data_IF_626450655739
#
_entry.id   IF_626450655739
#
_cell.length_a   1.000
_cell.length_b   1.000
_cell.length_c   1.000
_cell.angle_alpha   90.00
_cell.angle_beta   90.00
_cell.angle_gamma   90.00
#
_symmetry.space_group_name_H-M   'P 1'
#
loop_
_entity.id
_entity.type
_entity.pdbx_description
1 polymer ?
#
# COMPACT_ATOMS: atom_id res chain seq x y z
N UNK A 1 27.66 -9.01 5.49
CA UNK A 1 26.90 -9.10 5.53
C UNK A 1 25.76 -9.39 4.29
N UNK A 2 25.15 -10.54 4.75
CA UNK A 2 24.40 -11.27 3.57
C UNK A 2 23.46 -10.25 3.03
N UNK A 3 23.39 -9.97 1.13
CA UNK A 3 22.24 -9.11 0.90
C UNK A 3 20.67 -9.93 0.75
N UNK A 4 19.54 -9.70 0.77
CA UNK A 4 19.10 -9.79 0.39
C UNK A 4 18.89 -10.90 -1.42
N UNK A 5 18.53 -11.68 -1.49
CA UNK A 5 18.44 -12.27 -2.96
C UNK A 5 17.03 -12.57 -3.57
N UNK A 6 17.25 -11.98 -4.44
CA UNK A 6 15.51 -12.73 -5.58
C UNK A 6 15.82 -13.53 -5.81
N UNK A 7 14.78 -14.73 -5.08
CA UNK A 7 14.88 -16.06 -6.04
C UNK A 7 13.72 -16.32 -7.06
N UNK A 8 12.92 -15.92 -6.90
CA UNK A 8 11.99 -15.89 -8.41
C UNK A 8 11.12 -14.24 -8.49
N UNK A 9 11.45 -13.40 -10.23
CA UNK A 9 10.78 -12.56 -10.31
C UNK A 9 9.42 -13.19 -11.73
N UNK A 10 8.52 -12.56 -11.83
CA UNK A 10 7.40 -13.15 -12.92
C UNK A 10 6.44 -12.10 -13.14
N UNK A 11 6.54 -11.51 -14.46
CA UNK A 11 5.48 -10.53 -14.60
C UNK A 11 3.90 -11.83 -14.46
N UNK A 12 3.09 -10.74 -13.26
CA UNK A 12 1.75 -11.82 -13.64
C UNK A 12 0.73 -11.25 -14.17
N UNK A 13 0.58 -9.93 -14.36
CA UNK A 13 -0.52 -9.24 -15.14
C UNK A 13 -0.09 -8.31 -16.25
N UNK A 14 -0.15 -7.86 -17.05
CA UNK A 14 -0.36 -6.88 -18.30
C UNK A 14 -1.37 -6.31 -19.01
N UNK A 15 -2.61 -6.70 -18.65
CA UNK A 15 -3.83 -6.62 -19.92
C UNK A 15 -3.99 -4.95 -19.84
N UNK A 16 -4.13 -4.38 -19.07
CA UNK A 16 -4.51 -2.64 -19.67
C UNK A 16 -3.81 -2.21 -19.65
N UNK A 17 -3.86 -1.09 -20.58
CA UNK A 17 -2.67 0.25 -21.27
C UNK A 17 -1.78 0.31 -19.85
N UNK A 18 -2.74 0.77 -18.55
CA UNK A 18 -1.62 1.04 -17.44
C UNK A 18 -2.35 0.38 -16.28
N UNK A 19 -1.48 -0.68 -16.07
CA UNK A 19 -1.93 -1.50 -14.38
C UNK A 19 -0.68 -1.45 -13.03
N UNK A 20 -1.52 -0.93 -12.11
CA UNK A 20 -0.41 0.10 -11.05
C UNK A 20 -1.01 0.20 -9.07
N UNK A 21 -0.35 0.05 -9.05
CA UNK A 21 -0.45 0.67 -7.50
C UNK A 21 -1.20 -0.56 -6.75
N UNK A 22 -0.35 -1.40 -6.47
CA UNK A 22 -0.32 -3.29 -6.11
C UNK A 22 -0.74 -3.69 -4.93
N UNK A 23 -1.68 -4.49 -4.09
CA UNK A 23 -1.54 -4.80 -3.28
C UNK A 23 -1.56 -6.67 -2.81
N UNK A 24 -0.87 -7.12 -2.06
CA UNK A 24 -1.09 -8.64 -2.03
C UNK A 24 -1.09 -9.26 -0.52
N UNK A 25 -1.90 -10.90 -0.21
CA UNK A 25 -2.04 -10.85 0.85
C UNK A 25 -2.85 -12.76 0.53
N UNK A 26 -2.63 -13.34 1.64
CA UNK A 26 -2.85 -14.16 2.07
C UNK A 26 -4.41 -14.64 2.32
N UNK A 27 -4.93 -15.76 1.41
CA UNK A 27 -6.38 -15.68 2.01
C UNK A 27 -6.65 -17.12 1.57
N UNK A 28 -7.12 -17.81 2.68
CA UNK A 28 -7.17 -19.22 3.00
C UNK A 28 -5.71 -20.26 2.55
N UNK A 29 -5.44 -21.02 1.60
CA UNK A 29 -4.61 -21.28 1.03
C UNK A 29 -3.86 -20.32 0.06
N UNK A 30 -4.55 -20.04 -0.38
CA UNK A 30 -3.77 -18.76 -1.95
C UNK A 30 -3.47 -17.84 -1.62
N UNK A 31 -3.39 -17.18 -2.29
CA UNK A 31 -2.88 -15.51 -2.31
C UNK A 31 -4.01 -14.34 -3.50
N UNK A 32 -4.17 -13.81 -3.27
CA UNK A 32 -4.96 -12.80 -3.99
C UNK A 32 -4.18 -11.18 -3.73
N UNK A 33 -4.16 -10.66 -5.36
CA UNK A 33 -3.18 -9.68 -5.77
C UNK A 33 -4.48 -8.21 -6.07
N UNK A 34 -4.12 -6.94 -5.92
CA UNK A 34 -4.90 -6.08 -6.35
C UNK A 34 -4.45 -5.01 -7.02
N UNK A 35 -4.85 -4.49 -8.12
CA UNK A 35 -4.09 -3.62 -8.29
C UNK A 35 -5.01 -2.50 -9.75
N UNK A 36 -5.09 -1.38 -9.77
CA UNK A 36 -5.56 -0.39 -10.93
C UNK A 36 -5.43 -0.73 -11.93
N UNK A 37 -6.41 -1.09 -12.96
CA UNK A 37 -6.65 -1.07 -14.28
C UNK A 37 -7.35 0.20 -14.81
N UNK A 38 -6.06 1.11 -16.16
CA UNK A 38 -6.66 2.19 -16.98
C UNK A 38 -5.89 2.49 -17.87
N UNK A 39 -6.37 3.51 -18.29
CA UNK A 39 -6.12 3.98 -20.01
C UNK A 39 -4.38 4.48 -19.75
N UNK A 40 -4.53 4.97 -18.11
CA UNK A 40 -3.09 5.74 -17.72
C UNK A 40 -3.00 6.20 -16.59
N UNK A 41 -1.93 6.72 -16.17
CA UNK A 41 -1.35 7.28 -14.69
C UNK A 41 -2.37 8.26 -14.56
N UNK A 42 -2.95 8.99 -14.99
CA UNK A 42 -4.01 10.15 -14.41
C UNK A 42 -5.07 10.50 -15.50
N UNK A 43 -5.87 10.89 -14.79
CA UNK A 43 -7.57 11.71 -15.32
C UNK A 43 -7.74 10.70 -16.21
N UNK A 44 -8.12 9.45 -15.69
CA UNK A 44 -8.66 8.21 -16.71
C UNK A 44 -9.76 7.92 -15.17
N UNK A 45 -10.79 7.53 -15.73
CA UNK A 45 -11.57 6.25 -15.12
C UNK A 45 -10.65 4.78 -14.89
N UNK A 46 -11.32 4.28 -13.96
CA UNK A 46 -10.54 3.17 -13.47
C UNK A 46 -11.19 2.02 -12.76
N UNK A 47 -11.00 0.59 -12.73
CA UNK A 47 -11.25 0.04 -12.00
C UNK A 47 -10.00 -0.84 -11.32
N UNK A 48 -10.54 -1.39 -10.12
CA UNK A 48 -9.74 -2.79 -9.10
C UNK A 48 -10.08 -4.09 -9.97
N UNK A 49 -8.70 -4.55 -10.42
CA UNK A 49 -8.52 -5.72 -10.31
C UNK A 49 -8.27 -6.76 -9.27
N UNK A 50 -8.66 -7.61 -9.45
CA UNK A 50 -8.68 -8.40 -8.36
C UNK A 50 -8.03 -10.00 -9.09
N UNK A 51 -6.48 -10.57 -8.52
CA UNK A 51 -6.10 -11.57 -9.41
C UNK A 51 -6.17 -13.05 -8.38
N UNK A 52 -6.14 -14.39 -7.99
CA UNK A 52 -6.35 -15.32 -7.41
C UNK A 52 -5.38 -15.85 -7.92
N UNK A 53 -4.51 -16.72 -6.84
CA UNK A 53 -3.51 -17.72 -6.87
C UNK A 53 -3.43 -18.63 -6.22
N UNK A 54 -3.36 -20.05 -6.61
CA UNK A 54 -3.66 -21.27 -4.55
C UNK A 54 -1.99 -21.32 -5.14
N UNK A 55 -0.77 -21.11 -5.88
CA UNK A 55 0.90 -21.55 -6.26
C UNK A 55 1.21 -20.46 -5.75
N UNK A 56 1.11 -18.93 -5.69
CA UNK A 56 1.55 -17.85 -6.06
C UNK A 56 2.65 -18.25 -7.86
N UNK A 57 1.97 -19.00 -8.98
CA UNK A 57 3.00 -19.21 -9.75
C UNK A 57 1.88 -18.70 -10.78
N UNK A 58 0.51 -19.32 -10.49
CA UNK A 58 -0.70 -19.29 -11.90
C UNK A 58 -1.59 -18.23 -11.25
N UNK A 59 -1.69 -17.35 -11.93
CA UNK A 59 -2.53 -16.56 -11.39
C UNK A 59 -3.83 -15.89 -12.81
N UNK A 60 -5.21 -16.09 -12.03
CA UNK A 60 -6.31 -15.48 -12.90
C UNK A 60 -6.82 -14.49 -12.88
N UNK A 61 -7.55 -13.98 -13.33
CA UNK A 61 -8.75 -12.23 -12.54
C UNK A 61 -10.07 -12.95 -11.92
N UNK A 62 -10.47 -12.43 -10.85
CA UNK A 62 -11.52 -13.23 -10.36
C UNK A 62 -12.74 -12.15 -9.98
N UNK A 63 -12.44 -10.94 -9.93
CA UNK A 63 -13.46 -9.61 -10.33
C UNK A 63 -12.86 -8.63 -10.74
N UNK A 64 -13.51 -7.72 -11.26
CA UNK A 64 -13.22 -6.03 -11.69
C UNK A 64 -14.31 -5.26 -10.73
N UNK A 65 -13.56 -4.20 -10.08
CA UNK A 65 -14.56 -3.19 -9.39
C UNK A 65 -14.60 -2.25 -9.89
N UNK A 66 -15.53 -1.60 -9.93
CA UNK A 66 -15.54 -0.75 -10.82
C UNK A 66 -16.75 0.55 -9.90
N UNK A 67 -17.04 1.75 -10.01
CA UNK A 67 -17.74 2.70 -10.33
C UNK A 67 -18.00 3.90 -11.04
N UNK A 68 -19.17 3.62 -11.62
CA UNK A 68 -19.21 4.58 -12.90
C UNK A 68 -18.71 6.18 -12.71
N UNK A 69 -18.26 6.17 -13.60
CA UNK A 69 -17.35 7.63 -13.46
C UNK A 69 -16.77 8.26 -12.71
N UNK A 70 -15.93 7.06 -12.07
CA UNK A 70 -14.85 7.00 -11.33
C UNK A 70 -13.53 6.60 -11.42
N UNK A 71 -12.40 7.41 -11.28
CA UNK A 71 -11.39 6.22 -10.99
C UNK A 71 -10.81 5.61 -9.56
N UNK A 72 -11.44 4.19 -9.55
CA UNK A 72 -10.97 3.93 -8.51
C UNK A 72 -9.14 3.43 -8.45
N UNK A 73 -8.70 3.71 -7.38
CA UNK A 73 -7.06 4.02 -7.08
C UNK A 73 -6.64 3.07 -5.41
N UNK A 74 -5.39 3.18 -6.07
CA UNK A 74 -4.75 2.29 -4.59
C UNK A 74 -5.58 1.49 -3.91
N UNK A 75 -5.42 0.28 -4.60
CA UNK A 75 -6.05 -0.71 -3.63
C UNK A 75 -5.28 -1.31 -2.56
N UNK A 76 -5.80 -1.62 -1.63
CA UNK A 76 -5.26 -2.08 -0.48
C UNK A 76 -6.05 -3.47 0.31
N UNK A 77 -5.32 -4.63 0.34
CA UNK A 77 -6.22 -5.94 1.27
C UNK A 77 -6.02 -5.82 2.43
N UNK A 78 -7.04 -6.46 3.54
CA UNK A 78 -6.36 -6.84 4.54
C UNK A 78 -7.38 -7.49 4.97
N UNK A 79 -7.32 -8.84 5.67
CA UNK A 79 -8.38 -9.39 5.94
C UNK A 79 -8.73 -9.43 7.75
N UNK A 80 -10.27 -9.21 7.60
CA UNK A 80 -10.59 -8.55 8.78
C UNK A 80 -10.38 -10.00 10.27
N UNK A 81 -10.90 -9.36 11.48
CA UNK A 81 -11.01 -10.33 12.04
C UNK A 81 -11.88 -11.67 12.29
N UNK A 82 -13.25 -11.40 11.60
CA UNK A 82 -14.59 -12.63 11.45
C UNK A 82 -13.67 -13.08 9.45
N UNK A 83 -12.80 -12.94 9.37
CA UNK A 83 -11.98 -14.03 8.27
C UNK A 83 -12.90 -13.42 6.89
N UNK A 84 -13.01 -12.24 6.46
CA UNK A 84 -14.07 -11.50 5.52
C UNK A 84 -12.33 -11.00 4.93
N UNK A 85 -11.83 -10.86 3.62
CA UNK A 85 -11.43 -9.88 3.10
C UNK A 85 -11.93 -8.01 2.83
N UNK A 86 -11.36 -7.40 3.75
CA UNK A 86 -11.60 -6.22 3.13
C UNK A 86 -10.89 -5.62 2.12
N UNK A 87 -11.11 -5.02 1.09
CA UNK A 87 -10.87 -4.31 -0.02
C UNK A 87 -11.14 -2.90 0.18
N UNK A 88 -9.79 -1.82 0.86
CA UNK A 88 -9.86 -0.50 0.66
C UNK A 88 -9.44 0.20 -0.63
N UNK A 89 -9.78 0.98 -1.00
CA UNK A 89 -9.95 1.66 -2.30
C UNK A 89 -9.84 3.55 -2.79
N UNK A 90 -9.50 4.38 -2.92
CA UNK A 90 -9.64 5.63 -3.05
C UNK A 90 -10.55 5.70 -4.43
N UNK A 91 -11.83 6.76 -4.30
CA UNK A 91 -12.80 6.88 -5.59
C UNK A 91 -12.32 8.28 -6.00
N UNK A 92 -11.46 8.86 -7.08
CA UNK A 92 -11.29 9.70 -7.30
C UNK A 92 -11.98 10.63 -8.84
N UNK A 93 -12.44 11.69 -8.38
CA UNK A 93 -13.90 12.43 -8.79
C UNK A 93 -13.06 13.67 -10.12
N UNK A 94 -13.40 13.20 -11.00
CA UNK A 94 -12.82 14.78 -11.58
C UNK A 94 -14.23 15.09 -12.71
N UNK A 95 -13.73 16.32 -13.07
CA UNK A 95 -14.95 17.14 -14.20
C UNK A 95 -15.14 17.17 -15.51
N UNK A 96 -15.78 16.84 -16.26
CA UNK A 96 -15.71 16.66 -17.79
C UNK A 96 -14.87 17.30 -18.30
N UNK A 97 -13.64 18.50 -18.14
CA UNK A 97 -12.87 18.80 -18.85
C UNK A 97 -11.42 17.84 -17.99
N UNK A 98 -11.54 17.13 -16.86
CA UNK A 98 -10.09 16.54 -17.05
C UNK A 98 -9.69 16.47 -15.72
N UNK A 99 -10.25 17.98 -14.95
CA UNK A 99 -9.94 18.46 -14.08
C UNK A 99 -10.39 17.80 -12.33
N UNK A 100 -9.39 17.49 -12.15
CA UNK A 100 -8.98 16.95 -10.57
C UNK A 100 -9.99 17.25 -9.85
N UNK A 101 -11.32 16.99 -8.86
CA UNK A 101 -12.51 17.52 -8.24
C UNK A 101 -12.12 17.84 -6.52
N UNK A 102 -12.19 16.42 -6.42
CA UNK A 102 -12.06 15.47 -4.85
C UNK A 102 -11.93 13.82 -5.00
N UNK A 103 -11.90 13.40 -3.72
CA UNK A 103 -11.76 11.83 -3.56
C UNK A 103 -12.42 11.53 -2.46
N UNK A 104 -12.78 10.34 -2.37
CA UNK A 104 -12.93 9.67 -1.12
C UNK A 104 -13.24 8.19 -1.17
N UNK A 105 -12.37 7.81 0.01
CA UNK A 105 -12.52 6.31 0.45
C UNK A 105 -13.95 5.31 -0.18
N UNK A 106 -12.71 4.28 -0.12
CA UNK A 106 -14.41 3.17 -0.83
C UNK A 106 -14.01 1.68 -0.18
N UNK A 107 -14.66 1.51 0.51
CA UNK A 107 -14.50 -0.44 1.08
C UNK A 107 -15.15 -1.44 -0.03
N UNK A 108 -14.57 -2.38 -0.32
CA UNK A 108 -16.06 -3.65 -0.46
C UNK A 108 -15.56 -4.71 0.47
N UNK A 109 -16.09 -5.38 0.98
CA UNK A 109 -15.82 -6.90 1.27
C UNK A 109 -15.99 -8.15 0.30
N UNK A 110 -15.20 -9.02 0.77
CA UNK A 110 -15.43 -10.41 0.23
C UNK A 110 -15.53 -11.83 1.28
N UNK A 111 -16.34 -12.95 1.46
CA UNK A 111 -16.29 -13.97 1.96
C UNK A 111 -15.54 -15.09 2.03
N UNK A 112 -15.29 -15.21 0.23
CA UNK A 112 -14.32 -15.97 -0.57
C UNK A 112 -12.94 -15.71 -1.18
N UNK A 113 -12.73 -14.30 -1.63
CA UNK A 113 -11.76 -13.66 -2.14
C UNK A 113 -12.38 -14.20 -3.75
N UNK A 114 -13.45 -14.12 -4.20
CA UNK A 114 -14.22 -14.40 -5.23
C UNK A 114 -14.78 -12.80 -5.78
N UNK A 115 -15.98 -13.24 -5.08
CA UNK A 115 -17.33 -11.76 -5.03
C UNK A 115 -17.01 -11.01 -4.14
N UNK A 116 -16.99 -9.97 -4.35
CA UNK A 116 -16.41 -8.83 -3.91
C UNK A 116 -18.13 -7.58 -3.85
N UNK A 117 -18.27 -6.94 -2.45
CA UNK A 117 -19.52 -6.21 -2.83
C UNK A 117 -19.20 -5.22 -3.19
N UNK A 118 -20.47 -4.32 -3.80
CA UNK A 118 -20.11 -2.73 -4.51
C UNK A 118 -19.43 -1.96 -3.91
N UNK A 119 -18.57 -0.99 -3.97
CA UNK A 119 -17.95 -0.08 -3.56
C UNK A 119 -18.64 0.64 -2.37
N UNK A 120 -18.45 0.61 -0.95
CA UNK A 120 -19.01 1.86 -0.24
C UNK A 120 -18.51 2.75 0.09
N UNK A 121 -18.96 4.08 -0.08
CA UNK A 121 -18.00 5.13 0.98
C UNK A 121 -18.15 4.67 2.38
N UNK A 122 -16.70 5.22 2.59
CA UNK A 122 -16.50 4.96 4.32
C UNK A 122 -15.85 6.18 5.18
N UNK A 123 -15.19 6.89 4.18
CA UNK A 123 -14.88 8.45 4.95
C UNK A 123 -15.33 9.65 3.89
N UNK A 124 -15.55 10.97 4.54
CA UNK A 124 -15.71 11.81 4.23
C UNK A 124 -15.09 11.86 2.90
N UNK A 125 -15.16 13.55 2.08
CA UNK A 125 -14.74 13.73 0.84
C UNK A 125 -12.85 14.44 1.27
N UNK A 126 -12.05 14.68 0.24
CA UNK A 126 -10.96 15.28 0.09
C UNK A 126 -9.74 14.40 1.12
N UNK A 127 -10.47 12.98 1.83
CA UNK A 127 -9.76 11.99 2.50
C UNK A 127 -9.12 10.79 1.80
N UNK A 128 -7.93 10.16 1.78
CA UNK A 128 -7.28 9.02 1.14
C UNK A 128 -6.67 8.34 2.23
N UNK A 129 -7.36 7.13 2.84
CA UNK A 129 -7.31 6.54 3.86
C UNK A 129 -6.09 5.36 2.72
N UNK A 130 -4.86 5.42 3.56
CA UNK A 130 -3.79 4.59 2.86
C UNK A 130 -4.16 2.91 2.54
N UNK A 131 -4.08 2.39 4.01
CA UNK A 131 -3.95 1.14 4.49
C UNK A 131 -4.53 0.46 5.21
N UNK A 132 -5.80 0.03 5.67
CA UNK A 132 -6.28 -0.63 6.96
C UNK A 132 -4.69 -1.71 7.68
N UNK A 133 -4.60 -1.56 8.85
CA UNK A 133 -4.02 -2.66 9.93
C UNK A 133 -4.89 -3.05 10.78
N UNK A 134 -5.59 -4.20 10.76
CA UNK A 134 -5.51 -4.97 11.55
C UNK A 134 -5.00 -5.45 13.65
N UNK A 135 -5.27 -5.13 14.12
CA UNK A 135 -5.23 -5.54 15.46
C UNK A 135 -6.19 -5.57 16.97
N UNK A 136 -6.35 -7.05 17.30
CA UNK A 136 -7.32 -7.08 18.53
C UNK A 136 -8.64 -6.66 18.16
N UNK A 137 -9.05 -7.30 16.95
CA UNK A 137 -10.45 -6.41 16.21
C UNK A 137 -10.46 -4.94 16.11
N UNK A 138 -9.66 -4.31 15.97
CA UNK A 138 -9.53 -3.13 15.34
C UNK A 138 -8.61 -2.58 14.52
N UNK A 139 -8.76 -1.98 13.19
CA UNK A 139 -8.28 -1.88 12.00
C UNK A 139 -7.71 0.11 12.01
N UNK A 140 -6.01 0.13 12.00
CA UNK A 140 -5.93 1.70 11.90
C UNK A 140 -5.68 1.95 10.39
N UNK A 141 -5.77 3.19 9.52
CA UNK A 141 -4.96 3.69 8.63
C UNK A 141 -4.80 4.86 8.91
N UNK A 142 -3.77 5.64 8.41
CA UNK A 142 -3.72 6.88 8.26
C UNK A 142 -4.33 7.10 6.64
N UNK A 143 -4.86 8.24 6.73
CA UNK A 143 -5.49 9.06 6.07
C UNK A 143 -4.75 10.49 5.76
N UNK A 144 -4.28 10.61 4.33
CA UNK A 144 -3.72 11.96 3.75
C UNK A 144 -4.83 13.10 3.25
N UNK A 145 -5.11 13.79 3.95
CA UNK A 145 -6.06 14.93 3.94
C UNK A 145 -5.38 16.29 2.73
N UNK A 146 -6.45 16.73 2.10
CA UNK A 146 -6.04 17.73 1.13
C UNK A 146 -5.27 17.10 -0.52
N UNK A 147 -6.26 18.55 -1.05
CA UNK A 147 -5.89 18.27 -2.71
C UNK A 147 -4.80 18.84 -2.95
N UNK A 148 -3.60 18.58 -3.80
CA UNK A 148 -2.42 19.04 -4.37
C UNK A 148 -1.34 18.83 -3.52
N UNK A 149 -0.22 19.44 -3.46
CA UNK A 149 0.99 19.29 -2.90
C UNK A 149 1.01 20.15 -1.71
N UNK A 150 0.59 21.32 -1.06
CA UNK A 150 0.76 21.82 0.19
C UNK A 150 -0.66 22.23 0.46
N UNK A 151 -1.05 21.92 2.07
CA UNK A 151 -0.92 21.08 2.57
C UNK A 151 -1.04 20.06 2.79
N UNK A 152 -0.26 18.99 3.00
CA UNK A 152 -0.48 17.53 3.18
C UNK A 152 -0.49 16.86 4.72
N UNK A 153 -1.75 16.52 4.84
CA UNK A 153 -1.88 16.36 6.58
C UNK A 153 -2.26 15.17 6.63
N UNK A 154 -1.62 14.42 7.33
CA UNK A 154 -1.45 12.90 7.59
C UNK A 154 -2.84 12.80 9.15
N UNK A 155 -3.82 12.11 9.01
CA UNK A 155 -5.18 11.78 9.96
C UNK A 155 -5.01 10.43 10.45
N UNK A 156 -4.77 9.66 11.59
CA UNK A 156 -4.87 8.48 12.55
C UNK A 156 -6.31 8.14 12.14
N UNK A 157 -6.60 7.03 11.88
CA UNK A 157 -7.82 6.66 12.22
C UNK A 157 -7.90 5.08 12.72
N UNK A 158 -9.06 5.14 12.83
CA UNK A 158 -9.63 3.54 13.58
C UNK A 158 -10.90 3.17 13.18
N UNK A 159 -11.25 2.03 12.93
CA UNK A 159 -12.59 0.98 12.81
C UNK A 159 -12.67 0.08 13.44
N UNK A 160 -14.03 -0.86 13.26
CA UNK A 160 -14.24 -2.08 13.57
C UNK A 160 -14.90 -3.16 12.63
N UNK A 161 -15.29 -2.25 11.69
CA UNK A 161 -16.40 -2.69 10.63
C UNK A 161 -15.10 -2.69 9.04
N UNK A 162 -14.79 -1.52 8.95
CA UNK A 162 -14.39 -0.84 7.66
C UNK A 162 -15.03 0.02 7.21
N UNK A 163 -16.14 0.44 7.82
CA UNK A 163 -17.30 1.45 7.12
C UNK A 163 -17.18 2.49 8.17
N UNK A 164 -17.49 2.31 9.69
CA UNK A 164 -17.09 3.77 10.31
C UNK A 164 -16.13 4.05 10.84
N UNK A 165 -15.12 5.02 10.40
CA UNK A 165 -14.11 5.29 10.96
C UNK A 165 -13.94 6.88 11.45
N UNK A 166 -13.51 6.32 12.85
CA UNK A 166 -13.18 7.52 13.65
C UNK A 166 -11.97 7.93 13.72
N UNK A 167 -11.72 9.17 13.92
CA UNK A 167 -10.74 10.29 14.45
C UNK A 167 -9.54 9.76 15.14
N UNK A 168 -8.62 9.53 15.64
CA UNK A 168 -7.68 9.54 16.83
C UNK A 168 -6.86 10.76 16.70
N UNK A 169 -5.75 10.96 15.59
CA UNK A 169 -4.77 12.41 16.19
C UNK A 169 -4.40 12.51 14.70
N UNK A 170 -3.91 13.91 14.41
CA UNK A 170 -3.16 14.58 13.22
C UNK A 170 -1.30 14.22 13.85
N UNK A 171 -0.79 14.16 12.34
CA UNK A 171 0.50 13.73 12.51
C UNK A 171 1.34 15.01 12.50
N UNK A 172 1.25 15.49 13.66
CA UNK A 172 2.41 17.06 13.29
C UNK A 172 4.04 16.74 13.11
N UNK A 173 4.30 16.78 11.83
CA UNK A 173 5.34 16.52 11.77
C UNK A 173 6.00 18.04 12.34
N UNK A 174 7.49 17.36 12.46
CA UNK A 174 8.82 18.44 12.94
C UNK A 174 8.36 19.60 11.90
N UNK A 175 9.37 20.78 12.33
CA UNK A 175 9.25 22.44 12.13
C UNK A 175 8.06 22.40 11.12
N UNK A 176 6.64 22.62 11.80
CA UNK A 176 5.62 22.82 11.04
C UNK A 176 5.60 21.81 9.39
N UNK A 177 5.77 20.92 9.42
CA UNK A 177 6.01 20.27 7.39
C UNK A 177 4.72 19.99 7.37
N UNK A 178 3.94 20.14 6.04
CA UNK A 178 2.59 20.08 5.82
C UNK A 178 2.73 19.12 4.38
N UNK A 179 3.90 17.43 4.71
CA UNK A 179 4.12 16.78 3.82
C UNK A 179 3.15 15.53 4.07
N UNK A 180 2.88 15.13 5.01
CA UNK A 180 2.43 13.81 5.65
C UNK A 180 1.48 12.96 4.15
N UNK A 181 1.81 11.67 3.82
CA UNK A 181 1.01 11.42 2.65
C UNK A 181 0.90 10.21 3.00
N UNK A 182 0.93 8.98 1.73
CA UNK A 182 0.82 7.79 1.64
C UNK A 182 1.67 6.89 3.02
N UNK A 183 0.90 6.79 3.93
CA UNK A 183 1.61 6.18 5.39
C UNK A 183 1.21 4.58 5.90
N UNK A 184 2.04 3.58 5.60
CA UNK A 184 1.25 2.30 6.40
C UNK A 184 1.83 2.18 7.74
N UNK A 185 1.18 1.72 8.41
CA UNK A 185 1.55 1.44 10.41
C UNK A 185 1.43 0.15 10.10
N UNK A 186 2.25 -0.30 11.31
CA UNK A 186 2.38 -1.55 11.94
C UNK A 186 2.11 -1.36 13.39
N UNK A 187 1.84 -2.85 14.47
CA UNK A 187 1.69 -2.38 15.41
C UNK A 187 2.59 -3.96 15.73
N UNK A 188 3.95 -3.66 16.90
CA UNK A 188 4.71 -4.21 17.75
C UNK A 188 3.94 -4.67 18.37
N UNK A 189 5.05 -6.42 18.81
CA UNK A 189 4.21 -7.12 19.61
C UNK A 189 4.19 -6.52 21.46
N UNK A 190 4.90 -5.49 21.47
CA UNK A 190 4.79 -4.39 22.83
C UNK A 190 3.51 -3.55 22.92
N UNK A 191 2.82 -3.40 21.48
CA UNK A 191 1.72 -2.38 21.25
C UNK A 191 2.55 -1.13 20.60
N UNK A 192 3.61 -0.83 20.35
CA UNK A 192 4.58 0.70 19.52
C UNK A 192 3.69 0.18 18.39
N UNK A 193 2.60 1.50 18.14
CA UNK A 193 2.39 1.60 16.57
C UNK A 193 3.60 2.13 15.74
N UNK A 194 4.40 1.84 14.62
CA UNK A 194 5.32 2.22 13.78
C UNK A 194 4.15 2.44 12.52
N UNK A 195 4.78 4.09 12.16
CA UNK A 195 4.27 4.60 10.73
C UNK A 195 6.00 4.88 9.47
N UNK A 196 5.39 4.19 8.50
CA UNK A 196 6.11 4.50 7.54
C UNK A 196 5.36 5.20 6.67
N UNK A 197 5.76 6.71 6.58
CA UNK A 197 5.51 8.18 5.99
C UNK A 197 5.79 8.87 4.73
N UNK A 198 5.29 8.78 3.17
CA UNK A 198 5.76 9.41 2.40
C UNK A 198 5.94 10.77 2.81
N UNK A 199 6.78 11.83 2.22
CA UNK A 199 7.94 11.23 1.89
C UNK A 199 8.63 10.81 2.18
N UNK A 200 9.06 10.83 3.61
CA UNK A 200 10.52 10.57 3.91
C UNK A 200 10.55 10.88 5.80
N UNK A 201 9.61 10.07 6.57
CA UNK A 201 9.59 10.19 7.94
C UNK A 201 8.93 8.45 8.07
N UNK A 202 9.42 8.63 9.20
CA UNK A 202 8.87 7.07 10.31
C UNK A 202 8.49 7.78 11.72
N UNK A 203 6.99 7.54 11.73
CA UNK A 203 6.68 7.88 13.10
C UNK A 203 6.76 6.38 14.05
N UNK A 204 6.41 7.11 15.59
CA UNK A 204 6.18 5.58 16.63
C UNK A 204 4.96 6.67 17.48
N UNK A 205 4.55 6.01 17.85
CA UNK A 205 3.27 5.91 19.55
C UNK A 205 2.85 4.30 19.85
N UNK A 206 2.63 4.95 21.39
CA UNK A 206 2.06 3.73 21.68
C UNK A 206 0.09 4.14 22.49
N UNK A 207 -0.16 3.13 22.76
CA UNK A 207 -1.58 3.50 22.99
C UNK A 207 -1.84 4.45 23.75
N UNK A 208 -3.00 5.19 23.55
CA UNK A 208 -3.98 5.70 22.93
C UNK A 208 -4.13 6.14 21.32
N UNK A 209 -2.25 5.74 21.22
CA UNK A 209 -1.91 6.25 19.71
C UNK A 209 -2.04 7.76 19.38
N UNK A 210 -2.17 9.02 20.30
CA UNK A 210 -2.79 10.24 20.52
C UNK A 210 -1.08 11.13 20.43
N UNK A 211 0.23 10.44 21.08
CA UNK A 211 1.07 10.97 20.93
C UNK A 211 2.39 10.68 20.50
N UNK A 212 2.89 11.48 18.93
CA UNK A 212 3.64 10.89 17.86
C UNK A 212 5.21 11.53 18.24
N UNK A 213 6.08 10.26 18.48
CA UNK A 213 7.40 10.77 18.04
C UNK A 213 7.89 10.49 16.24
N UNK A 214 8.51 11.48 15.81
CA UNK A 214 8.71 11.39 14.33
C UNK A 214 10.21 11.60 13.95
N UNK A 215 10.75 10.78 12.84
CA UNK A 215 12.27 10.83 12.04
C UNK A 215 11.86 11.36 11.03
N UNK A 216 12.80 12.03 10.70
CA UNK A 216 13.05 12.29 9.15
C UNK A 216 14.32 11.58 8.70
N UNK A 217 14.10 10.47 7.63
CA UNK A 217 15.14 9.80 7.03
C UNK A 217 15.38 10.21 5.51
N UNK A 218 16.58 9.70 5.16
CA UNK A 218 17.71 10.89 4.35
C UNK A 218 17.10 9.59 3.13
N UNK A 219 15.88 9.19 2.81
CA UNK A 219 15.10 8.38 1.52
C UNK A 219 14.03 9.66 1.31
N UNK A 220 13.54 9.53 -0.27
CA UNK A 220 12.41 9.94 -1.04
C UNK A 220 11.41 9.07 -0.82
N UNK A 221 9.89 8.53 -0.27
CA UNK A 221 9.51 7.36 -0.45
C UNK A 221 8.29 7.83 -1.73
N UNK A 222 7.89 6.88 -2.41
CA UNK A 222 6.38 6.84 -2.59
C UNK A 222 5.55 5.57 -2.64
N UNK A 223 4.71 5.65 -2.39
CA UNK A 223 3.64 4.32 -2.19
C UNK A 223 4.25 3.39 -0.80
N UNK A 224 4.98 3.82 0.32
CA UNK A 224 5.31 2.71 1.13
C UNK A 224 4.53 1.76 1.60
N UNK A 225 5.00 0.79 1.71
CA UNK A 225 4.73 -0.88 2.75
C UNK A 225 5.53 -1.43 3.16
N UNK A 226 5.38 -1.83 4.74
CA UNK A 226 6.56 -2.79 5.25
C UNK A 226 5.62 -3.61 5.72
N UNK A 227 6.66 -4.63 6.40
CA UNK A 227 6.31 -6.05 7.02
C UNK A 227 7.04 -6.11 8.10
N UNK A 228 6.93 -6.89 9.20
CA UNK A 228 7.83 -7.70 10.53
C UNK A 228 8.05 -8.84 9.68
N UNK A 229 9.53 -9.42 9.73
CA UNK A 229 9.79 -10.83 9.68
C UNK A 229 9.64 -11.76 11.02
N UNK A 230 9.78 -12.87 10.72
CA UNK A 230 9.95 -13.66 12.17
C UNK A 230 10.64 -13.51 12.95
N UNK A 231 11.99 -13.09 12.62
CA UNK A 231 13.42 -12.70 13.34
C UNK A 231 12.97 -11.19 14.06
N UNK A 232 12.10 -10.83 13.61
CA UNK A 232 11.58 -9.78 14.52
C UNK A 232 12.35 -7.86 13.64
N UNK A 233 13.06 -8.28 12.69
CA UNK A 233 12.85 -7.47 11.69
C UNK A 233 12.49 -6.58 11.00
N UNK A 234 12.02 -5.20 10.87
CA UNK A 234 11.15 -4.94 9.91
C UNK A 234 11.94 -4.42 8.09
N UNK A 235 11.26 -5.10 7.64
CA UNK A 235 12.03 -4.65 6.10
C UNK A 235 10.51 -3.86 5.48
N UNK A 236 11.00 -2.92 4.82
CA UNK A 236 10.41 -1.64 3.92
C UNK A 236 10.53 -1.89 2.03
N UNK A 237 9.19 -1.72 1.87
CA UNK A 237 9.94 -0.77 0.09
C UNK A 237 8.86 0.11 -0.52
N UNK A 238 9.59 0.54 -1.15
CA UNK A 238 8.77 1.92 -2.00
C UNK A 238 9.58 2.45 -3.23
N UNK A 239 8.83 2.74 -3.57
CA UNK A 239 9.40 3.46 -4.93
C UNK A 239 10.66 5.35 -3.78
N UNK A 240 12.21 4.98 -4.94
CA UNK A 240 13.06 5.12 -4.67
C UNK A 240 13.90 5.96 -5.75
N UNK A 241 15.12 5.79 -5.95
CA UNK A 241 15.84 6.07 -6.81
C UNK A 241 17.01 5.10 -7.22
N UNK A 242 16.90 4.33 -7.76
CA UNK A 242 18.55 3.55 -8.48
C UNK A 242 19.78 3.98 -8.17
N UNK A 243 20.81 3.19 -8.44
CA UNK A 243 22.34 3.70 -8.41
C UNK A 243 22.51 4.79 -9.70
N UNK A 244 21.43 4.57 -10.71
CA UNK A 244 21.41 5.36 -11.83
C UNK A 244 20.74 6.77 -11.76
N UNK A 245 20.25 6.97 -10.74
CA UNK A 245 19.42 8.03 -10.07
C UNK A 245 17.94 8.03 -10.54
N UNK A 246 17.49 6.97 -11.52
CA UNK A 246 16.09 6.72 -11.96
C UNK A 246 15.07 6.51 -10.77
N UNK A 247 13.67 6.63 -11.03
CA UNK A 247 13.05 5.76 -10.26
C UNK A 247 13.12 3.94 -10.12
N UNK A 248 13.29 3.75 -9.04
CA UNK A 248 13.32 2.35 -8.79
C UNK A 248 12.24 2.05 -7.93
N UNK A 249 11.57 0.70 -7.43
CA UNK A 249 11.44 -0.63 -6.17
C UNK A 249 12.39 -1.03 -5.47
N UNK A 250 12.74 0.10 -4.09
CA UNK A 250 13.65 -0.60 -3.61
C UNK A 250 13.16 -0.97 -2.18
N UNK A 251 13.62 -2.65 -1.55
CA UNK A 251 13.64 -3.18 -0.73
C UNK A 251 14.74 -2.58 0.64
N UNK A 252 14.22 -2.12 1.69
CA UNK A 252 14.98 -2.03 2.75
C UNK A 252 14.89 -2.49 4.21
N UNK A 253 15.70 -2.78 4.69
CA UNK A 253 16.45 -2.65 6.37
C UNK A 253 15.47 -1.44 7.00
N UNK A 254 14.47 -1.93 8.01
CA UNK A 254 14.07 -0.60 8.12
C UNK A 254 13.91 -1.05 10.36
N UNK A 255 14.01 0.16 10.81
CA UNK A 255 14.12 0.24 12.41
C UNK A 255 13.16 0.95 12.79
N UNK A 256 13.10 1.19 13.63
CA UNK A 256 11.57 2.36 14.23
C UNK A 256 12.19 3.66 14.03
N UNK A 257 12.84 4.00 13.73
CA UNK A 257 14.23 5.53 13.23
C UNK A 257 14.96 5.47 12.00
N UNK A 258 15.01 4.07 11.49
CA UNK A 258 16.02 3.93 10.31
C UNK A 258 15.35 3.63 9.28
N UNK A 259 15.51 3.56 8.15
CA UNK A 259 15.24 3.34 6.62
C UNK A 259 16.91 2.76 5.72
N UNK A 260 17.33 1.48 5.60
CA UNK A 260 18.50 1.21 4.71
C UNK A 260 18.36 0.80 3.57
N UNK A 261 17.97 1.23 2.57
CA UNK A 261 18.55 0.55 1.13
C UNK A 261 19.11 -0.55 0.89
N UNK A 262 18.36 -2.14 0.66
CA UNK A 262 19.25 -3.13 0.74
C UNK A 262 19.24 -3.99 -0.66
N UNK A 263 18.26 -3.57 -1.49
CA UNK A 263 18.04 -4.56 -2.55
C UNK A 263 17.40 -3.20 -3.85
N UNK A 264 18.09 -3.16 -5.20
CA UNK A 264 17.13 -2.44 -6.05
C UNK A 264 15.78 -3.67 -6.74
N UNK A 265 14.87 -3.69 -6.86
CA UNK A 265 14.36 -4.71 -7.93
C UNK A 265 14.04 -4.31 -9.27
N UNK A 266 14.37 -5.10 -10.55
CA UNK A 266 14.66 -4.88 -11.59
C UNK A 266 12.92 -4.26 -11.90
N UNK A 267 13.09 -2.70 -12.16
CA UNK A 267 11.98 -2.00 -12.13
C UNK A 267 12.83 -0.63 -12.32
N UNK A 268 11.67 0.29 -13.48
CA UNK A 268 11.59 1.96 -14.01
C UNK A 268 10.79 2.24 -14.13
N UNK A 269 10.53 3.85 -14.72
CA UNK A 269 9.79 4.31 -15.49
C UNK A 269 8.84 4.57 -14.24
N UNK A 270 7.19 4.27 -14.29
CA UNK A 270 6.63 4.58 -13.31
C UNK A 270 6.21 2.99 -12.86
N UNK A 271 6.18 2.80 -11.54
CA UNK A 271 6.23 1.50 -10.74
C UNK A 271 6.25 1.75 -9.13
N UNK A 272 6.71 0.46 -8.71
CA UNK A 272 6.42 0.11 -7.10
C UNK A 272 5.39 0.23 -6.35
N UNK A 273 5.07 0.37 -5.75
CA UNK A 273 3.57 0.43 -4.64
C UNK A 273 3.60 -0.91 -4.20
N UNK A 274 4.76 -1.72 -3.00
CA UNK A 274 4.96 -3.22 -2.84
C UNK A 274 3.24 -3.37 -2.09
N UNK A 275 2.87 -4.41 -2.51
CA UNK A 275 2.28 -5.53 -1.63
C UNK A 275 3.42 -6.76 -1.31
N UNK A 276 3.44 -7.06 0.03
CA UNK A 276 4.51 -7.13 0.83
C UNK A 276 3.67 -8.66 1.75
N UNK A 277 4.22 -9.76 2.06
CA UNK A 277 3.77 -10.54 3.02
C UNK A 277 5.04 -11.65 2.92
N UNK A 278 4.94 -11.97 4.25
CA UNK A 278 6.05 -13.10 4.60
C UNK A 278 5.20 -14.51 4.73
N UNK A 279 5.76 -14.77 3.88
CA UNK A 279 5.60 -16.85 3.45
C UNK A 279 6.30 -17.69 3.57
N UNK A 280 6.47 -18.72 4.08
CA UNK A 280 7.22 -20.23 3.47
C UNK A 280 8.61 -19.31 3.66
N UNK A 281 9.02 -18.91 4.80
CA UNK A 281 10.89 -18.14 4.70
C UNK A 281 11.17 -17.56 3.61
N UNK A 282 10.18 -16.68 2.66
CA UNK A 282 10.57 -15.93 1.59
C UNK A 282 9.71 -14.37 1.99
N UNK A 283 10.39 -13.58 1.60
CA UNK A 283 9.45 -12.35 1.43
C UNK A 283 8.57 -12.39 0.02
N UNK A 284 7.22 -12.16 -0.17
CA UNK A 284 6.93 -12.32 -1.34
C UNK A 284 6.05 -10.81 -1.46
N UNK A 285 6.42 -9.99 -2.44
CA UNK A 285 6.50 -8.87 -3.43
C UNK A 285 5.88 -8.69 -4.45
N UNK A 286 4.86 -8.31 -4.50
CA UNK A 286 3.58 -7.87 -5.61
C UNK A 286 4.15 -6.20 -5.93
N UNK A 287 4.90 -5.91 -7.31
CA UNK A 287 4.91 -4.72 -7.40
C UNK A 287 4.40 -3.84 -9.28
N UNK A 288 4.15 -2.90 -9.48
CA UNK A 288 4.00 -2.84 -11.09
C UNK A 288 5.66 -1.87 -11.49
N UNK A 289 5.25 -2.13 -12.66
CA UNK A 289 6.76 -1.35 -13.44
C UNK A 289 6.56 -1.20 -14.68
N UNK A 290 6.99 0.25 -15.28
CA UNK A 290 7.17 0.36 -16.80
C UNK A 290 8.44 0.47 -17.61
N UNK A 291 9.19 -0.45 -16.61
CA UNK A 291 10.59 -0.64 -17.14
C UNK A 291 10.29 -1.19 -18.95
N UNK A 292 9.48 -2.44 -19.17
CA UNK A 292 9.26 -3.21 -20.11
C UNK A 292 8.74 -2.44 -21.43
N UNK A 293 8.56 -1.45 -21.30
CA UNK A 293 7.67 -0.08 -21.90
C UNK A 293 6.24 0.17 -22.04
N UNK A 294 5.31 -1.11 -20.81
CA UNK A 294 3.82 -0.92 -20.41
C UNK A 294 3.74 -1.12 -19.32
N UNK A 295 2.82 -0.58 -18.15
CA UNK A 295 2.88 -0.59 -16.61
C UNK A 295 2.08 -1.73 -16.67
N UNK A 296 3.00 -3.18 -15.98
CA UNK A 296 2.59 -4.46 -16.03
C UNK A 296 3.34 -4.95 -14.22
N UNK A 297 2.38 -5.65 -14.12
CA UNK A 297 2.38 -6.12 -12.71
C UNK A 297 3.35 -7.53 -12.59
N UNK A 298 4.24 -7.10 -11.34
CA UNK A 298 5.23 -8.24 -11.17
C UNK A 298 5.34 -9.02 -9.46
N UNK A 299 4.92 -10.06 -9.76
CA UNK A 299 5.78 -10.80 -8.26
C UNK A 299 7.33 -11.29 -7.67
N UNK A 300 7.63 -11.06 -6.90
CA UNK A 300 9.00 -10.69 -6.76
C UNK A 300 8.23 -11.97 -5.19
N UNK A 301 9.85 -13.36 -5.24
CA UNK A 301 9.98 -14.08 -4.06
C UNK A 301 11.43 -13.52 -3.35
N UNK A 302 11.68 -13.16 -2.41
CA UNK A 302 12.84 -12.91 -1.96
C UNK A 302 13.50 -13.01 -0.88
N UNK A 303 14.62 -14.03 -0.63
CA UNK A 303 15.22 -14.63 0.47
C UNK A 303 16.01 -13.14 1.20
N UNK A 304 15.75 -13.10 2.32
CA UNK A 304 15.82 -12.00 3.24
C UNK A 304 17.15 -12.96 3.80
N UNK A 305 18.72 -11.81 4.36
CA UNK A 305 19.13 -12.90 5.13
C UNK A 305 19.22 -13.00 5.86
N UNK A 306 19.62 -14.12 6.65
CA UNK A 306 19.15 -14.72 7.89
C UNK A 306 20.78 -13.75 8.87
N UNK A 307 19.80 -13.60 9.63
CA UNK A 307 20.33 -12.26 11.00
C UNK A 307 21.31 -12.97 11.94
#
# INVERSE_FOLDING_TARGET
MTTPEIVSLTRIWDHAPHNAFTDLTRFGAGWLCTFREAKGHEHCLATIRVLQSDDGLRWHSVAEIGEEGVDLRDPKLSIMPDGRVMLLTSANFYADDGRYITRSPRVCFSDDGLHFTPPARCLAEDHWLWRATWHEGVAYSVSKLGVGNNPRRGFLYATRDGLDWHFITEFILPNDTWTASETTVRIMPDGEMIALIRPDWIGSSYPPYEDWSFTQIEASLGGPNFVRAPDGYLWASARGRGADGKAATILARMTRNSYEPTLILPSGGDCSYPGMVWHDGLLWMSYYSSHEGKSSIYLATIRLPAS
#
